data_IF_474499797670
#
_entry.id   IF_474499797670
#
_cell.length_a   1.000
_cell.length_b   1.000
_cell.length_c   1.000
_cell.angle_alpha   90.00
_cell.angle_beta   90.00
_cell.angle_gamma   90.00
#
_symmetry.space_group_name_H-M   'P 1'
#
loop_
_entity.id
_entity.type
_entity.pdbx_description
1 polymer ?
#
# COMPACT_ATOMS: atom_id res chain seq x y z
N UNK A 1 27.66 12.34 27.41
CA UNK A 1 27.95 11.45 26.15
C UNK A 1 26.37 11.75 24.89
N UNK A 2 26.54 12.98 24.41
CA UNK A 2 25.36 13.47 23.13
C UNK A 2 25.12 11.92 22.35
N UNK A 3 23.97 11.73 22.16
CA UNK A 3 23.66 11.25 20.87
C UNK A 3 22.29 11.96 20.38
N UNK A 4 22.44 12.69 19.42
CA UNK A 4 21.46 13.26 18.42
C UNK A 4 21.36 12.02 17.77
N UNK A 5 20.19 11.68 17.36
CA UNK A 5 19.47 10.78 16.44
C UNK A 5 17.99 10.73 16.14
N UNK A 6 17.91 10.92 15.30
CA UNK A 6 16.44 11.13 14.48
C UNK A 6 15.00 10.51 15.35
N UNK A 7 13.86 10.93 15.54
CA UNK A 7 13.16 10.17 16.14
C UNK A 7 12.07 9.50 15.18
N UNK A 8 12.46 8.74 14.18
CA UNK A 8 11.76 7.47 13.36
C UNK A 8 11.04 6.66 13.75
N UNK A 9 10.44 6.87 14.94
CA UNK A 9 9.93 5.48 15.53
C UNK A 9 8.17 6.02 15.45
N UNK A 10 8.04 5.77 14.54
CA UNK A 10 5.89 5.36 14.75
C UNK A 10 6.12 4.31 15.28
N UNK A 11 6.03 4.27 16.71
CA UNK A 11 5.29 3.03 17.06
C UNK A 11 3.78 3.53 17.25
N UNK A 12 3.57 3.40 16.46
CA UNK A 12 1.54 3.38 16.51
C UNK A 12 1.12 1.71 16.94
N UNK A 13 0.81 1.63 18.85
CA UNK A 13 0.00 0.34 19.02
C UNK A 13 -0.40 -0.29 17.79
N UNK A 14 0.00 -1.33 18.07
CA UNK A 14 -0.60 -2.79 16.80
C UNK A 14 -2.36 -2.55 17.37
N UNK A 15 -2.86 -2.08 16.75
CA UNK A 15 -4.87 -2.66 16.63
C UNK A 15 -3.96 -3.15 15.51
N UNK A 16 -3.87 -4.77 15.51
CA UNK A 16 -4.02 -5.83 14.82
C UNK A 16 -5.44 -6.02 14.35
N UNK A 17 -6.07 -5.42 13.14
CA UNK A 17 -6.94 -5.99 12.13
C UNK A 17 -6.26 -6.56 11.07
N UNK A 18 -5.55 -7.25 11.12
CA UNK A 18 -4.93 -7.42 10.14
C UNK A 18 -6.24 -8.52 8.83
N UNK A 19 -6.34 -7.82 7.23
CA UNK A 19 -7.11 -9.04 6.68
C UNK A 19 -6.65 -10.13 6.00
N UNK A 20 -7.19 -11.36 6.62
CA UNK A 20 -6.56 -12.57 6.85
C UNK A 20 -7.81 -13.22 5.51
N UNK A 21 -7.35 -12.86 4.43
CA UNK A 21 -8.01 -13.50 3.31
C UNK A 21 -7.11 -15.38 3.52
N UNK A 22 -7.63 -16.22 4.24
CA UNK A 22 -7.06 -17.37 4.06
C UNK A 22 -7.61 -18.20 3.39
N UNK A 23 -7.66 -18.44 2.41
CA UNK A 23 -8.14 -20.12 1.49
C UNK A 23 -8.99 -19.47 0.71
N UNK A 24 -9.36 -18.43 -0.09
CA UNK A 24 -10.46 -18.48 -1.30
C UNK A 24 -10.21 -17.72 -2.36
N UNK A 25 -8.99 -17.03 -2.62
CA UNK A 25 -9.07 -16.30 -3.83
C UNK A 25 -8.18 -17.23 -4.92
N UNK A 26 -9.01 -16.91 -6.10
CA UNK A 26 -8.27 -17.40 -7.13
C UNK A 26 -7.94 -16.64 -7.75
N UNK A 27 -7.04 -17.35 -9.24
CA UNK A 27 -6.49 -16.11 -9.88
C UNK A 27 -8.12 -15.60 -10.67
N UNK A 28 -7.91 -13.98 -11.13
CA UNK A 28 -8.94 -13.42 -11.51
C UNK A 28 -9.41 -12.52 -10.09
N UNK A 29 -9.68 -12.61 -9.16
CA UNK A 29 -10.15 -12.38 -8.20
C UNK A 29 -9.36 -10.56 -7.85
N UNK A 30 -10.01 -9.79 -7.43
CA UNK A 30 -9.96 -8.47 -6.65
C UNK A 30 -9.97 -8.57 -5.37
N UNK A 31 -9.16 -8.07 -4.86
CA UNK A 31 -9.03 -7.80 -3.05
C UNK A 31 -9.11 -6.05 -3.64
N UNK A 32 -10.00 -5.25 -2.72
CA UNK A 32 -9.90 -3.77 -2.21
C UNK A 32 -9.17 -3.81 -1.20
N UNK A 33 -8.82 -2.86 -0.99
CA UNK A 33 -8.02 -2.66 0.28
C UNK A 33 -7.68 -0.87 0.56
N UNK A 34 -8.75 -0.66 1.62
CA UNK A 34 -8.52 0.79 1.84
C UNK A 34 -7.29 1.42 2.74
N UNK A 35 -7.33 2.01 2.56
CA UNK A 35 -6.02 2.90 2.89
C UNK A 35 -5.22 3.00 4.39
N UNK A 36 -6.22 3.09 5.25
CA UNK A 36 -5.75 2.72 6.61
C UNK A 36 -5.49 1.20 6.94
N UNK A 37 -6.23 0.33 6.27
CA UNK A 37 -6.06 -0.63 6.53
C UNK A 37 -4.81 -1.48 7.04
N UNK A 38 -4.49 -2.34 8.06
CA UNK A 38 -3.29 -2.87 8.14
C UNK A 38 -3.14 -4.23 7.67
N UNK A 39 -2.42 -4.20 6.75
CA UNK A 39 -2.42 -5.72 5.69
C UNK A 39 -0.86 -5.78 5.85
N UNK A 40 -0.44 -7.66 5.70
CA UNK A 40 0.78 -8.37 5.62
C UNK A 40 0.28 -9.67 4.93
N UNK A 41 1.25 -10.14 4.01
CA UNK A 41 1.49 -11.48 3.40
C UNK A 41 2.49 -12.34 4.01
N UNK A 42 2.28 -13.49 4.52
CA UNK A 42 3.54 -14.33 4.81
C UNK A 42 4.30 -14.56 3.75
N UNK A 43 5.49 -15.44 4.20
CA UNK A 43 5.96 -16.18 3.08
C UNK A 43 5.98 -16.96 2.15
N UNK A 44 5.87 -16.97 0.89
CA UNK A 44 5.64 -18.48 0.14
C UNK A 44 6.31 -19.82 0.58
N UNK A 45 5.72 -20.57 0.95
CA UNK A 45 6.31 -22.04 1.30
C UNK A 45 6.35 -22.72 0.24
N UNK A 46 5.48 -22.71 -0.97
CA UNK A 46 5.55 -23.14 -2.07
C UNK A 46 6.30 -23.23 -2.93
N UNK A 47 6.13 -24.31 -3.93
CA UNK A 47 7.06 -23.84 -5.22
C UNK A 47 6.32 -23.42 -6.23
N UNK A 48 5.00 -22.94 -6.32
CA UNK A 48 4.19 -21.74 -7.12
C UNK A 48 4.55 -20.84 -7.04
N UNK A 49 4.48 -19.74 -7.97
CA UNK A 49 4.93 -17.94 -7.81
C UNK A 49 3.12 -17.87 -7.52
N UNK A 50 3.45 -16.83 -6.63
CA UNK A 50 1.65 -16.07 -5.81
C UNK A 50 2.25 -14.60 -6.77
N UNK A 51 1.72 -14.42 -8.15
CA UNK A 51 1.77 -13.60 -8.95
C UNK A 51 0.98 -12.63 -8.40
N UNK A 52 1.00 -11.13 -8.33
CA UNK A 52 -0.33 -10.15 -8.38
C UNK A 52 0.19 -8.67 -9.07
N UNK A 53 -1.23 -8.47 -9.78
CA UNK A 53 -1.15 -7.08 -9.67
C UNK A 53 -1.74 -5.86 -8.97
N UNK A 54 -1.24 -5.17 -8.72
CA UNK A 54 -1.46 -3.83 -7.73
C UNK A 54 -1.02 -2.51 -8.41
N UNK A 55 -2.58 -1.77 -7.91
CA UNK A 55 -2.37 -0.42 -8.00
C UNK A 55 -2.83 0.49 -7.44
N UNK A 56 -2.71 1.81 -6.92
CA UNK A 56 -3.06 2.79 -5.69
C UNK A 56 -3.80 3.87 -6.79
N UNK A 57 -5.06 3.87 -5.93
CA UNK A 57 -5.79 5.00 -6.44
C UNK A 57 -6.34 6.25 -5.36
N UNK A 58 -6.09 7.73 -5.46
CA UNK A 58 -6.33 8.69 -4.65
C UNK A 58 -7.78 9.18 -5.20
N UNK A 59 -8.99 9.95 -4.65
CA UNK A 59 -9.46 10.88 -4.70
C UNK A 59 -9.12 11.98 -6.02
N UNK A 60 -9.81 12.16 -6.51
CA UNK A 60 -9.23 13.54 -7.54
C UNK A 60 -9.57 14.54 -6.83
N UNK A 61 -8.45 15.23 -6.87
CA UNK A 61 -8.10 16.50 -5.95
C UNK A 61 -8.15 17.10 -4.45
N UNK A 62 -7.82 15.41 -4.40
CA UNK A 62 -7.13 14.79 -2.75
C UNK A 62 -5.83 15.98 -2.61
N UNK A 63 -5.42 16.39 -1.43
CA UNK A 63 -3.95 17.05 -1.57
C UNK A 63 -3.02 15.53 -1.79
N UNK A 64 -2.41 15.90 -2.27
CA UNK A 64 -1.42 14.67 -2.25
C UNK A 64 -0.17 15.29 -1.44
N UNK A 65 0.42 14.87 -0.14
CA UNK A 65 1.58 15.23 0.88
C UNK A 65 3.07 15.59 0.20
N UNK A 66 3.70 16.23 0.08
CA UNK A 66 4.78 16.56 -0.27
C UNK A 66 5.90 15.44 0.34
N UNK A 67 5.34 15.19 1.51
CA UNK A 67 6.27 14.31 2.03
C UNK A 67 6.34 13.13 1.39
N UNK A 68 5.54 12.01 0.58
CA UNK A 68 5.06 10.79 0.30
C UNK A 68 6.36 10.84 -0.92
N UNK A 69 6.61 9.91 -0.48
CA UNK A 69 7.89 9.25 -1.11
C UNK A 69 7.46 9.43 -2.70
N UNK A 70 6.52 9.02 -3.19
CA UNK A 70 6.01 9.11 -4.73
C UNK A 70 5.36 10.49 -4.86
N UNK A 71 6.19 11.42 -5.98
CA UNK A 71 5.57 12.65 -6.66
C UNK A 71 5.31 12.25 -7.85
N UNK A 72 4.12 13.25 -8.20
CA UNK A 72 3.96 13.76 -9.51
C UNK A 72 5.15 14.20 -10.35
N UNK A 73 5.33 14.19 -11.60
CA UNK A 73 6.05 15.42 -12.42
C UNK A 73 5.44 15.79 -13.50
N UNK A 74 5.63 17.08 -13.86
CA UNK A 74 5.13 17.38 -15.38
C UNK A 74 4.97 16.53 -16.33
N UNK A 75 5.99 16.01 -16.55
CA UNK A 75 6.69 14.62 -17.60
C UNK A 75 5.44 13.39 -17.57
N UNK A 76 4.99 13.36 -16.01
CA UNK A 76 4.14 11.93 -15.89
C UNK A 76 3.52 12.09 -14.59
N UNK A 77 2.59 13.35 -14.63
CA UNK A 77 1.46 13.44 -13.99
C UNK A 77 0.81 11.79 -13.23
N UNK A 78 -0.18 11.84 -11.84
CA UNK A 78 -0.89 10.78 -11.91
C UNK A 78 -2.34 10.70 -13.06
N UNK A 79 -2.57 9.69 -13.39
CA UNK A 79 -3.08 9.48 -14.81
C UNK A 79 -4.54 9.44 -14.16
N UNK A 80 -5.74 9.91 -14.64
CA UNK A 80 -7.14 9.42 -14.58
C UNK A 80 -7.36 8.17 -14.73
N UNK A 81 -8.11 7.12 -13.76
CA UNK A 81 -8.40 5.85 -14.28
C UNK A 81 -9.76 5.46 -14.87
N UNK A 82 -10.37 6.84 -15.52
CA UNK A 82 -11.89 7.10 -16.76
C UNK A 82 -11.15 7.64 -17.46
N UNK A 83 -11.28 6.37 -18.61
CA UNK A 83 -11.04 6.93 -20.11
C UNK A 83 -12.58 7.64 -20.44
N UNK A 84 -12.04 9.11 -20.51
CA UNK A 84 -13.32 9.73 -21.04
C UNK A 84 -12.91 10.01 -22.81
#
# INVERSE_FOLDING_TARGET
>A
MKCHGSPTAFISKACEFVVIIKDLIIAGDCVLIHGSVIHKSGRNTTQAARTVYTYHMVEKGAAWSPLNWTQPTEKLPYPSIYSN
#
